data_IF_172634358545
#
_entry.id   IF_172634358545
#
_cell.length_a   1.000
_cell.length_b   1.000
_cell.length_c   1.000
_cell.angle_alpha   90.00
_cell.angle_beta   90.00
_cell.angle_gamma   90.00
#
_symmetry.space_group_name_H-M   'P 1'
#
loop_
_entity.id
_entity.type
_entity.pdbx_description
1 polymer ?
#
# COMPACT_ATOMS: atom_id res chain seq x y z
N UNK A 1 -3.71 -13.65 -16.17
CA UNK A 1 -2.86 -14.48 -15.01
C UNK A 1 -3.41 -14.58 -13.67
N UNK A 2 -4.74 -15.82 -13.57
CA UNK A 2 -5.46 -15.35 -12.45
C UNK A 2 -4.80 -16.03 -11.17
N UNK A 3 -5.08 -15.26 -10.32
CA UNK A 3 -4.41 -15.67 -8.75
C UNK A 3 -5.45 -16.98 -8.12
N UNK A 4 -5.26 -18.11 -9.10
CA UNK A 4 -5.77 -19.37 -8.94
C UNK A 4 -4.86 -20.48 -7.58
N UNK A 5 -5.54 -21.32 -6.74
CA UNK A 5 -4.90 -22.04 -5.70
C UNK A 5 -5.24 -23.32 -5.98
N UNK A 6 -4.93 -24.01 -6.65
CA UNK A 6 -5.13 -25.48 -6.70
C UNK A 6 -4.75 -26.33 -5.74
N UNK A 7 -5.33 -27.31 -5.06
CA UNK A 7 -4.97 -28.58 -4.17
C UNK A 7 -5.50 -30.05 -4.76
N UNK A 8 -4.49 -30.65 -4.54
CA UNK A 8 -5.10 -31.92 -4.84
C UNK A 8 -7.12 -32.26 -4.59
N UNK A 9 -7.48 -31.69 -3.67
CA UNK A 9 -8.59 -32.42 -3.30
C UNK A 9 -9.89 -30.60 -3.93
N UNK A 10 -9.51 -29.61 -3.91
CA UNK A 10 -10.20 -28.55 -4.00
C UNK A 10 -9.59 -27.24 -4.91
N UNK A 11 -10.48 -26.53 -5.80
CA UNK A 11 -9.61 -25.24 -6.57
C UNK A 11 -10.38 -24.20 -6.14
N UNK A 12 -9.17 -23.21 -5.76
CA UNK A 12 -9.91 -21.72 -5.57
C UNK A 12 -9.42 -21.01 -6.26
N UNK A 13 -10.65 -20.03 -6.70
CA UNK A 13 -10.79 -19.15 -7.60
C UNK A 13 -11.49 -17.59 -7.41
N UNK A 14 -10.99 -16.54 -7.81
CA UNK A 14 -11.51 -15.89 -7.63
C UNK A 14 -13.20 -15.51 -9.00
N UNK A 15 -14.38 -15.10 -8.16
CA UNK A 15 -15.41 -15.49 -8.49
C UNK A 15 -15.79 -14.25 -9.47
N UNK A 16 -16.59 -13.97 -10.39
CA UNK A 16 -17.06 -13.13 -10.65
C UNK A 16 -15.99 -12.16 -11.58
N UNK A 17 -16.53 -10.42 -12.00
CA UNK A 17 -15.37 -9.21 -12.49
C UNK A 17 -15.07 -8.88 -10.97
N UNK A 18 -13.60 -8.40 -11.95
CA UNK A 18 -12.86 -7.90 -10.80
C UNK A 18 -12.99 -6.38 -9.89
N UNK A 19 -13.78 -5.62 -10.64
CA UNK A 19 -14.63 -4.74 -10.77
C UNK A 19 -15.47 -4.39 -9.14
N UNK A 20 -16.11 -6.14 -9.14
CA UNK A 20 -17.39 -5.41 -8.29
C UNK A 20 -16.68 -6.66 -7.30
N UNK A 21 -15.42 -7.33 -7.34
CA UNK A 21 -14.83 -7.96 -6.18
C UNK A 21 -14.94 -6.92 -4.81
N UNK A 22 -14.66 -7.42 -3.53
CA UNK A 22 -14.52 -6.40 -2.64
C UNK A 22 -12.87 -5.19 -2.90
N UNK A 23 -13.31 -4.40 -2.49
CA UNK A 23 -12.01 -3.33 -2.47
C UNK A 23 -10.53 -3.66 -1.60
N UNK A 24 -9.69 -3.95 -2.37
CA UNK A 24 -8.29 -4.26 -1.54
C UNK A 24 -7.69 -2.85 -0.95
N UNK A 25 -7.21 -3.20 0.30
CA UNK A 25 -6.39 -2.10 0.84
C UNK A 25 -5.43 -2.64 1.73
N UNK A 26 -4.21 -2.31 1.24
CA UNK A 26 -2.79 -2.66 1.40
C UNK A 26 -2.47 -2.23 3.08
N UNK A 27 -2.43 -3.02 4.14
CA UNK A 27 -1.60 -2.48 5.48
C UNK A 27 0.11 -2.38 5.05
N UNK A 28 0.86 -1.73 4.74
CA UNK A 28 2.50 -2.12 4.95
C UNK A 28 3.27 -1.98 6.41
N UNK A 29 4.01 -2.79 6.46
CA UNK A 29 4.76 -2.72 7.90
C UNK A 29 4.92 -1.23 8.50
N UNK A 30 5.13 -1.22 9.48
CA UNK A 30 5.21 0.43 10.22
C UNK A 30 6.65 1.43 10.29
N UNK A 31 6.94 2.27 10.46
CA UNK A 31 8.32 2.70 10.29
C UNK A 31 9.40 2.30 10.53
N UNK A 32 9.26 1.60 12.05
CA UNK A 32 10.10 1.46 12.91
C UNK A 32 10.65 -0.03 12.25
N UNK A 33 10.36 -0.56 10.93
CA UNK A 33 10.23 -1.78 10.49
C UNK A 33 11.34 -1.64 9.20
N UNK A 34 12.21 -2.39 9.08
CA UNK A 34 13.56 -2.58 7.70
C UNK A 34 13.21 -3.69 6.62
N UNK A 35 13.31 -3.63 5.96
CA UNK A 35 13.63 -5.10 4.65
C UNK A 35 14.55 -5.13 4.44
N UNK A 36 15.44 -6.04 5.47
CA UNK A 36 17.04 -6.33 5.38
C UNK A 36 17.58 -7.66 3.94
N UNK A 37 16.79 -7.34 3.03
CA UNK A 37 16.97 -8.10 1.77
C UNK A 37 17.11 -7.90 0.39
N UNK A 38 16.99 -6.08 0.63
CA UNK A 38 16.95 -4.90 0.02
C UNK A 38 17.97 -4.13 0.59
N UNK A 39 19.22 -3.47 -0.45
CA UNK A 39 20.05 -2.35 0.15
C UNK A 39 19.85 -1.32 -0.51
N UNK A 40 19.93 0.17 -0.50
CA UNK A 40 20.09 1.22 -0.75
C UNK A 40 21.28 1.99 -0.58
N UNK A 41 22.15 2.72 -0.70
CA UNK A 41 23.30 3.54 -0.54
C UNK A 41 23.45 2.73 1.19
N UNK A 42 24.31 1.05 0.64
CA UNK A 42 24.19 0.25 1.51
C UNK A 42 23.88 0.30 2.83
N UNK A 43 22.17 0.79 3.11
CA UNK A 43 21.38 0.13 4.33
C UNK A 43 20.06 -0.26 3.73
N UNK A 44 20.18 -1.02 4.92
CA UNK A 44 18.79 -1.65 4.58
C UNK A 44 17.35 -0.53 4.30
N UNK A 45 16.70 -0.77 3.23
CA UNK A 45 15.36 -0.29 2.80
C UNK A 45 14.43 -0.02 3.90
N UNK A 46 13.65 1.11 4.58
CA UNK A 46 11.87 0.89 5.17
C UNK A 46 11.53 -0.24 4.05
N UNK A 47 10.90 -1.02 5.36
CA UNK A 47 9.78 -1.95 5.37
C UNK A 47 8.22 -1.41 4.98
N UNK A 48 8.15 0.10 5.02
CA UNK A 48 6.97 0.78 5.18
C UNK A 48 7.26 1.43 3.38
N UNK A 49 7.92 1.64 2.87
CA UNK A 49 8.27 2.38 1.56
C UNK A 49 8.18 0.98 0.62
N UNK A 50 9.13 -0.74 1.36
CA UNK A 50 9.10 -1.48 0.09
C UNK A 50 7.61 -1.79 -0.28
N UNK A 51 6.84 -2.26 1.00
CA UNK A 51 5.72 -2.72 1.06
C UNK A 51 4.71 -2.04 0.15
N UNK A 52 4.82 -0.27 0.72
CA UNK A 52 3.98 0.26 -0.52
C UNK A 52 4.35 0.70 -1.79
N UNK A 53 5.75 0.43 -2.18
CA UNK A 53 6.03 0.44 -3.76
C UNK A 53 5.69 -0.28 -4.30
N UNK A 54 6.40 -1.40 -3.80
CA UNK A 54 5.78 -2.48 -4.87
C UNK A 54 4.00 -2.56 -5.37
N UNK A 55 3.31 -2.95 -4.22
CA UNK A 55 2.13 -2.67 -4.71
C UNK A 55 1.33 -1.59 -4.95
N UNK A 56 2.51 -0.14 -4.84
CA UNK A 56 1.75 1.05 -6.07
C UNK A 56 1.86 0.87 -7.18
N UNK A 57 3.48 0.69 -7.77
CA UNK A 57 3.95 0.60 -8.59
C UNK A 57 3.43 -0.62 -9.89
N UNK A 58 2.91 -1.91 -9.36
CA UNK A 58 2.49 -3.20 -9.96
C UNK A 58 1.24 -2.59 -10.17
N UNK A 59 0.22 -2.03 -9.59
CA UNK A 59 -1.14 -2.11 -9.50
C UNK A 59 -1.64 -0.75 -9.52
N UNK A 60 -1.11 0.62 -9.17
CA UNK A 60 -2.08 1.69 -9.66
C UNK A 60 -2.73 2.14 -10.66
N UNK A 61 -2.51 1.58 -11.40
CA UNK A 61 -2.82 2.75 -12.98
C UNK A 61 -3.70 1.27 -13.28
N UNK A 62 -3.76 0.20 -12.77
CA UNK A 62 -4.58 -1.12 -13.44
C UNK A 62 -6.54 -0.80 -12.27
N UNK A 63 -6.20 -1.13 -11.16
CA UNK A 63 -6.95 -0.38 -10.23
C UNK A 63 -7.54 1.11 -10.63
N UNK A 64 -6.90 2.19 -11.27
CA UNK A 64 -7.55 3.52 -11.57
C UNK A 64 -8.54 3.33 -12.78
N UNK A 65 -7.78 2.34 -13.97
CA UNK A 65 -8.59 1.90 -14.88
C UNK A 65 -10.10 1.16 -14.49
N UNK A 66 -10.03 0.23 -13.58
CA UNK A 66 -11.55 -0.70 -13.19
C UNK A 66 -11.93 0.32 -12.08
N UNK A 67 -11.71 1.61 -12.07
CA UNK A 67 -12.40 2.69 -11.49
C UNK A 67 -12.50 2.58 -10.08
N UNK A 68 -11.18 1.95 -9.71
CA UNK A 68 -10.59 2.03 -7.74
C UNK A 68 -9.64 2.59 -8.06
N UNK A 69 -8.68 2.63 -7.00
CA UNK A 69 -7.94 3.37 -6.60
C UNK A 69 -6.65 2.38 -5.87
N UNK A 70 -5.53 2.97 -6.01
CA UNK A 70 -4.31 2.58 -4.72
C UNK A 70 -4.98 2.74 -3.34
N UNK A 71 -5.27 1.58 -2.91
CA UNK A 71 -5.71 1.98 -1.37
C UNK A 71 -4.96 1.51 0.08
N UNK A 72 -4.68 2.39 1.10
CA UNK A 72 -3.59 1.80 2.25
C UNK A 72 -3.99 1.72 3.45
N UNK A 73 -3.77 0.91 4.65
CA UNK A 73 -4.04 1.07 6.04
C UNK A 73 -3.00 1.35 6.41
N UNK A 74 -2.54 2.74 7.13
CA UNK A 74 -1.45 2.81 7.81
C UNK A 74 -1.17 2.85 9.23
N UNK A 75 -0.45 2.12 9.67
CA UNK A 75 -0.44 1.35 11.19
C UNK A 75 0.50 2.29 11.84
N UNK A 76 0.22 2.50 13.08
CA UNK A 76 1.27 2.56 14.15
C UNK A 76 2.04 4.34 13.78
N UNK A 77 1.64 5.09 13.84
CA UNK A 77 1.64 6.33 13.58
C UNK A 77 1.83 7.15 14.70
N UNK A 78 2.94 7.99 15.34
CA UNK A 78 2.82 8.31 16.31
C UNK A 78 2.52 9.97 16.27
N UNK A 79 2.66 10.02 15.54
CA UNK A 79 3.01 11.71 15.00
C UNK A 79 2.47 12.51 13.60
N UNK A 80 1.65 13.66 13.41
CA UNK A 80 1.11 14.03 12.43
C UNK A 80 1.98 14.62 11.15
N UNK A 81 3.75 14.31 11.57
CA UNK A 81 4.98 14.72 10.64
C UNK A 81 5.07 12.90 10.09
N UNK A 82 4.67 12.05 10.31
CA UNK A 82 4.92 10.93 9.88
C UNK A 82 3.52 10.54 8.77
N UNK A 83 2.13 11.01 9.46
CA UNK A 83 1.23 11.55 8.06
C UNK A 83 1.93 12.28 7.35
N UNK A 84 2.35 13.40 7.78
CA UNK A 84 3.15 13.50 6.44
C UNK A 84 4.45 13.09 5.45
N UNK A 85 4.79 12.57 6.30
CA UNK A 85 5.88 11.76 5.73
C UNK A 85 4.99 10.97 4.77
N UNK A 86 4.16 10.20 5.15
CA UNK A 86 2.96 9.48 4.28
C UNK A 86 3.28 10.17 3.29
N UNK A 87 2.55 11.19 2.98
CA UNK A 87 1.70 12.22 1.91
C UNK A 87 2.58 12.72 0.75
N UNK A 88 4.12 13.05 1.34
CA UNK A 88 5.28 13.34 0.50
C UNK A 88 5.74 11.84 -0.31
N UNK A 89 5.81 10.60 0.25
CA UNK A 89 5.84 9.62 -0.51
C UNK A 89 4.87 9.15 -1.79
N UNK A 90 3.24 10.14 -1.05
CA UNK A 90 2.47 9.96 -1.96
C UNK A 90 2.28 10.53 -3.37
N UNK A 91 3.01 11.66 -3.08
CA UNK A 91 3.31 13.03 -3.91
C UNK A 91 4.24 12.33 -5.05
N UNK A 92 5.21 11.82 -4.65
CA UNK A 92 6.45 11.62 -5.20
C UNK A 92 6.00 10.35 -6.15
N UNK A 93 5.18 9.34 -5.27
CA UNK A 93 4.80 8.13 -6.24
C UNK A 93 4.05 8.80 -7.42
N UNK A 94 3.05 9.53 -7.01
CA UNK A 94 2.08 9.98 -8.13
C UNK A 94 2.13 10.22 -9.30
N UNK A 95 3.74 11.72 -9.08
CA UNK A 95 4.17 12.36 -10.02
C UNK A 95 4.99 11.15 -10.76
N UNK A 96 6.08 9.87 -10.35
CA UNK A 96 6.79 9.34 -10.86
C UNK A 96 6.10 8.27 -11.80
N UNK A 97 4.94 7.56 -11.47
CA UNK A 97 4.29 6.90 -12.30
C UNK A 97 3.41 7.76 -13.18
N UNK A 98 3.24 9.11 -13.14
CA UNK A 98 2.59 9.66 -14.03
C UNK A 98 0.96 9.83 -14.04
N UNK A 99 0.27 9.92 -12.08
CA UNK A 99 -1.34 9.83 -12.46
C UNK A 99 -1.48 10.81 -11.57
N UNK A 100 -2.55 10.96 -12.06
CA UNK A 100 -3.50 12.46 -10.50
C UNK A 100 -3.07 12.55 -9.44
N UNK A 101 -2.22 13.51 -8.69
CA UNK A 101 -2.48 13.70 -7.09
C UNK A 101 -3.88 13.40 -6.47
N UNK A 102 -3.67 12.63 -5.46
CA UNK A 102 -4.81 12.31 -4.36
C UNK A 102 -5.52 11.53 -5.25
N UNK A 103 -5.10 10.67 -6.23
CA UNK A 103 -5.23 9.22 -6.59
C UNK A 103 -4.97 8.30 -5.38
N UNK A 104 -4.03 8.61 -4.68
CA UNK A 104 -4.04 7.04 -3.61
C UNK A 104 -4.85 7.51 -2.51
N UNK A 105 -5.65 7.02 -1.64
CA UNK A 105 -6.23 6.78 -0.30
C UNK A 105 -5.73 6.06 0.53
N UNK A 106 -5.56 6.87 1.62
CA UNK A 106 -5.12 5.80 2.77
C UNK A 106 -6.08 6.35 4.03
N UNK A 107 -6.27 5.05 4.74
CA UNK A 107 -7.22 5.55 6.18
C UNK A 107 -5.84 4.82 7.23
N UNK A 108 -5.93 5.79 7.76
CA UNK A 108 -4.99 5.66 8.92
C UNK A 108 -5.34 5.23 10.55
N UNK A 109 -4.86 4.21 10.86
CA UNK A 109 -4.70 3.64 11.99
C UNK A 109 -4.96 4.35 13.36
N UNK A 110 -5.60 5.56 13.74
CA UNK A 110 -5.38 5.97 15.13
C UNK A 110 -5.27 4.53 16.36
N UNK A 111 -4.26 4.22 16.65
CA UNK A 111 -3.95 2.68 17.28
C UNK A 111 -2.39 3.20 18.57
N UNK A 112 -2.50 4.70 18.76
CA UNK A 112 -1.35 4.60 19.43
C UNK A 112 -2.01 5.80 20.36
N UNK A 113 -0.66 5.78 21.41
CA UNK A 113 -1.44 6.66 23.16
C UNK A 113 -1.11 8.40 21.88
N UNK A 114 0.10 8.89 21.61
CA UNK A 114 0.14 9.81 20.68
C UNK A 114 -0.30 10.48 19.95
N UNK A 115 -1.03 9.46 18.92
CA UNK A 115 -1.46 9.83 17.45
C UNK A 115 -3.22 10.29 17.87
N UNK A 116 -4.46 9.89 19.32
CA UNK A 116 -5.31 10.10 20.08
C UNK A 116 -5.02 11.61 20.32
N UNK A 117 -4.01 12.20 20.23
CA UNK A 117 -4.07 13.69 20.62
C UNK A 117 -3.59 14.89 19.31
N UNK A 118 -3.57 13.94 18.15
CA UNK A 118 -2.70 14.84 17.27
C UNK A 118 -3.42 15.22 15.86
#
# INVERSE_FOLDING_TARGET
NQIDFDTPRKSYKLNGNVANLPTIIVRPRGWHMVEKHLYVDDEPISASIFDFGLYFYHNAKELIKLGKGPYFYLPKMEHHLEAKLWNDVFCVAQDYIGIARGSIRATVLIETLPAAFQ
#
